data_IF_451207775472
#
_entry.id   IF_451207775472
#
_cell.length_a   1.000
_cell.length_b   1.000
_cell.length_c   1.000
_cell.angle_alpha   90.00
_cell.angle_beta   90.00
_cell.angle_gamma   90.00
#
_symmetry.space_group_name_H-M   'P 1'
#
loop_
_entity.id
_entity.type
_entity.pdbx_description
1 polymer ?
#
# COMPACT_ATOMS: atom_id res chain seq x y z
N UNK A 1 -1.83 -15.35 10.70
CA UNK A 1 -1.63 -15.03 9.83
C UNK A 1 -0.20 -13.63 9.69
N UNK A 2 0.36 -13.06 8.10
CA UNK A 2 1.04 -12.71 7.68
C UNK A 2 1.26 -11.16 8.39
N UNK A 3 2.45 -11.28 9.04
CA UNK A 3 2.68 -9.66 8.96
C UNK A 3 2.82 -9.62 8.20
N UNK A 4 3.45 -7.65 7.82
CA UNK A 4 4.10 -6.69 6.55
C UNK A 4 4.53 -5.56 6.69
N UNK A 5 5.86 -5.39 6.84
CA UNK A 5 6.63 -3.88 6.86
C UNK A 5 5.73 -3.29 5.15
N UNK A 6 6.19 -2.37 5.92
CA UNK A 6 5.85 -1.38 4.40
C UNK A 6 6.48 -1.53 3.63
N UNK A 7 7.96 -1.68 3.74
CA UNK A 7 8.45 -1.89 2.76
C UNK A 7 8.13 -3.02 1.87
N UNK A 8 7.89 -4.38 2.60
CA UNK A 8 7.04 -5.31 1.97
C UNK A 8 6.12 -5.10 0.59
N UNK A 9 5.02 -4.19 1.90
CA UNK A 9 3.65 -3.95 1.09
C UNK A 9 3.86 -2.92 -0.32
N UNK A 10 5.02 -1.75 -0.03
CA UNK A 10 5.42 -0.71 -1.53
C UNK A 10 5.33 -1.74 -1.98
N UNK A 11 6.47 -2.58 -2.04
CA UNK A 11 7.26 -4.10 -3.28
C UNK A 11 6.09 -4.41 -4.05
N UNK A 12 4.92 -4.63 -3.22
CA UNK A 12 4.17 -5.71 -3.76
C UNK A 12 3.01 -4.81 -4.51
N UNK A 13 2.78 -3.45 -3.94
CA UNK A 13 2.06 -2.46 -4.82
C UNK A 13 2.39 -2.48 -6.35
N UNK A 14 3.75 -2.38 -6.05
CA UNK A 14 4.82 -1.47 -7.20
C UNK A 14 4.33 -3.05 -8.16
N UNK A 15 4.63 -4.25 -7.57
CA UNK A 15 4.27 -5.09 -8.09
C UNK A 15 3.11 -5.52 -9.40
N UNK A 16 2.30 -4.70 -8.74
CA UNK A 16 0.77 -4.97 -9.40
C UNK A 16 0.07 -3.41 -9.61
N UNK A 17 1.43 -2.82 -10.55
CA UNK A 17 0.76 -1.79 -11.32
C UNK A 17 0.79 -0.35 -9.98
N UNK A 18 0.78 -0.07 -9.25
CA UNK A 18 0.35 1.15 -8.45
C UNK A 18 2.03 1.24 -7.76
N UNK A 19 1.86 2.64 -8.47
CA UNK A 19 3.66 3.66 -8.18
C UNK A 19 3.08 5.17 -7.38
N UNK A 20 4.12 5.66 -7.11
CA UNK A 20 4.04 7.00 -5.94
C UNK A 20 3.80 7.79 -6.40
N UNK A 21 2.56 8.15 -6.51
CA UNK A 21 2.30 9.93 -6.99
C UNK A 21 2.40 11.03 -6.24
N UNK A 22 2.71 11.15 -4.84
CA UNK A 22 3.19 11.53 -3.92
C UNK A 22 3.38 11.02 -2.32
N UNK A 23 4.57 11.91 -2.22
CA UNK A 23 4.79 11.95 -0.52
C UNK A 23 4.77 12.90 0.26
N UNK A 24 4.56 12.78 1.31
CA UNK A 24 4.28 14.04 2.04
C UNK A 24 4.99 13.00 3.56
N UNK A 25 5.50 14.03 3.86
CA UNK A 25 6.50 13.24 5.30
C UNK A 25 6.43 12.07 5.25
N UNK A 26 5.55 10.82 5.98
CA UNK A 26 5.43 9.55 6.30
C UNK A 26 4.10 8.72 5.45
N UNK A 27 3.69 9.41 4.88
CA UNK A 27 2.48 9.24 3.72
C UNK A 27 3.05 9.24 2.35
N UNK A 28 2.85 7.70 1.86
CA UNK A 28 3.29 7.40 0.59
C UNK A 28 1.59 7.36 -0.36
N UNK A 29 1.73 8.31 -0.94
CA UNK A 29 0.35 7.83 -1.56
C UNK A 29 0.58 6.90 -3.19
N UNK A 30 -0.37 6.50 -3.43
CA UNK A 30 -0.28 5.28 -4.46
C UNK A 30 -1.30 5.22 -5.34
N UNK A 31 -1.06 5.27 -7.14
CA UNK A 31 -2.04 4.86 -7.75
C UNK A 31 -1.83 3.96 -8.59
N UNK A 32 -2.90 3.67 -9.58
CA UNK A 32 -3.08 2.90 -10.29
C UNK A 32 -3.88 3.11 -11.66
N UNK A 33 -3.36 2.67 -13.14
CA UNK A 33 -3.53 3.23 -13.97
C UNK A 33 -5.55 2.34 -14.89
N UNK A 34 -5.51 1.15 -13.69
CA UNK A 34 -6.35 0.26 -14.29
C UNK A 34 -7.62 0.69 -12.96
N UNK A 35 -6.96 0.57 -11.94
CA UNK A 35 -8.02 0.93 -10.63
C UNK A 35 -8.17 2.07 -10.07
N UNK A 36 -9.79 2.76 -9.72
CA UNK A 36 -9.29 3.56 -9.38
C UNK A 36 -8.98 3.53 -7.50
N UNK A 37 -8.82 5.34 -7.34
CA UNK A 37 -8.98 5.52 -5.90
C UNK A 37 -7.01 5.51 -5.53
N UNK A 38 -6.68 5.95 -4.30
CA UNK A 38 -5.70 6.10 -3.82
C UNK A 38 -5.30 5.25 -2.81
N UNK A 39 -3.97 4.78 -2.81
CA UNK A 39 -4.06 3.74 -1.28
C UNK A 39 -2.65 4.78 -0.75
N UNK A 40 -2.94 4.98 0.63
CA UNK A 40 -2.38 5.56 1.92
C UNK A 40 -1.31 4.75 2.20
N UNK A 41 -0.14 4.63 2.10
CA UNK A 41 0.70 3.85 2.80
C UNK A 41 1.93 4.68 4.14
N UNK A 42 1.89 4.50 4.98
CA UNK A 42 2.54 5.30 6.05
C UNK A 42 3.93 4.50 5.97
N UNK A 43 5.14 5.05 5.54
CA UNK A 43 6.59 4.40 5.28
C UNK A 43 7.25 5.32 5.67
N UNK A 44 8.63 4.65 6.73
CA UNK A 44 8.56 3.18 6.56
C UNK A 44 7.78 3.18 8.01
N UNK A 45 7.67 1.68 8.26
CA UNK A 45 6.87 0.82 9.45
C UNK A 45 7.38 -0.63 9.10
N UNK A 46 7.62 -0.88 10.60
CA UNK A 46 7.80 -2.28 10.31
C UNK A 46 7.31 -3.38 10.27
N UNK A 47 5.77 -3.28 11.52
CA UNK A 47 4.73 -3.99 11.45
C UNK A 47 3.82 -3.06 11.04
N UNK A 48 3.01 -2.94 9.82
CA UNK A 48 1.79 -2.53 9.57
C UNK A 48 0.63 -3.04 9.95
N UNK A 49 -0.18 -2.06 10.78
CA UNK A 49 -1.67 -2.40 11.15
C UNK A 49 -2.24 -3.33 10.08
N UNK A 50 -3.63 -4.01 10.89
CA UNK A 50 -3.88 -5.16 10.35
C UNK A 50 -5.19 -4.17 9.66
N UNK A 51 -5.38 -2.95 9.59
CA UNK A 51 -6.75 -2.45 9.68
C UNK A 51 -6.58 -1.73 8.13
N UNK A 52 -4.60 -1.28 8.36
CA UNK A 52 -4.18 -0.65 7.15
C UNK A 52 -3.93 -1.87 5.53
N UNK A 53 -4.05 -2.88 6.08
CA UNK A 53 -3.44 -3.87 5.24
C UNK A 53 -4.97 -4.53 4.95
N UNK A 54 -5.70 -4.15 5.30
CA UNK A 54 -7.45 -4.56 5.08
C UNK A 54 -7.62 -3.57 3.81
N UNK A 55 -7.37 -2.13 4.13
CA UNK A 55 -8.20 -1.24 3.49
C UNK A 55 -6.94 -1.44 1.73
N UNK A 56 -5.99 -1.91 2.23
CA UNK A 56 -4.89 -2.01 0.77
C UNK A 56 -5.52 -3.36 -0.02
N UNK A 57 -6.38 -4.10 0.71
CA UNK A 57 -6.51 -5.33 -0.13
C UNK A 57 -8.01 -4.99 -0.59
N UNK A 58 -8.67 -4.24 0.22
CA UNK A 58 -10.28 -3.86 -0.08
C UNK A 58 -10.26 -2.85 -1.35
N UNK A 59 -9.21 -1.99 -1.77
CA UNK A 59 -8.74 -0.94 -2.92
C UNK A 59 -8.23 -1.98 -4.22
N UNK A 60 -7.06 -2.36 -3.32
CA UNK A 60 -6.23 -2.91 -4.43
C UNK A 60 -6.85 -3.97 -5.17
N UNK A 61 -7.42 -5.05 -5.04
CA UNK A 61 -8.45 -6.04 -4.60
C UNK A 61 -7.26 -7.25 -4.57
N UNK A 62 -6.15 -7.06 -4.14
CA UNK A 62 -4.56 -8.00 -3.69
C UNK A 62 -5.42 -8.63 -2.35
N UNK A 63 -5.16 -10.07 -2.39
CA UNK A 63 -4.61 -10.82 -0.98
C UNK A 63 -3.54 -11.07 -0.81
N UNK A 64 -3.76 -10.50 0.89
CA UNK A 64 -2.50 -10.34 1.36
C UNK A 64 -1.99 -11.15 2.71
#
# INVERSE_FOLDING_TARGET
MRYYSSRELKSILEQNGWFVVRVKGDHWQFKNNEIKGTITLTHPVKDVARIVIKTIENKSGLKL
#
